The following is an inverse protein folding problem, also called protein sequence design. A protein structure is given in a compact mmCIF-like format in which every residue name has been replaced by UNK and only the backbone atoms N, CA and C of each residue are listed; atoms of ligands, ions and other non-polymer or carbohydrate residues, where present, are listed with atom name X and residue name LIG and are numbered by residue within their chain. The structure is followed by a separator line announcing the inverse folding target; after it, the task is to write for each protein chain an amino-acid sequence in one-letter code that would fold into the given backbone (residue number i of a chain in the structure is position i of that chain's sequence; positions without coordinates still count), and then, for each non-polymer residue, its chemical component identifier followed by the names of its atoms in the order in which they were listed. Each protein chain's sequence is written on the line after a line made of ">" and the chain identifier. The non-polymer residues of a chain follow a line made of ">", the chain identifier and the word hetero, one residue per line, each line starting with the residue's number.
data_IF_943532348148
#
_entry.id   IF_943532348148
#
_cell.length_a   1.000
_cell.length_b   1.000
_cell.length_c   1.000
_cell.angle_alpha   90.00
_cell.angle_beta   90.00
_cell.angle_gamma   90.00
#
_symmetry.space_group_name_H-M   'P 1'
#
loop_
_entity.id
_entity.type
_entity.pdbx_description
1 polymer ?
#
# COMPACT_ATOMS: atom_id res chain seq x y z
N UNK A 1 16.34 12.32 -13.96
CA UNK A 1 16.15 10.95 -13.45
C UNK A 1 16.72 10.21 -14.68
N UNK A 2 17.32 9.13 -14.97
CA UNK A 2 17.43 8.06 -15.72
C UNK A 2 16.87 7.38 -15.98
N UNK A 3 16.13 7.13 -17.22
CA UNK A 3 15.20 5.91 -17.18
C UNK A 3 15.81 4.56 -17.56
N UNK A 4 15.50 4.11 -16.40
CA UNK A 4 16.01 2.51 -16.58
C UNK A 4 15.16 1.50 -17.57
N UNK A 5 15.62 0.45 -18.69
CA UNK A 5 14.27 0.06 -19.31
C UNK A 5 14.14 -1.20 -19.10
N UNK A 6 13.30 -2.12 -18.45
CA UNK A 6 12.95 -3.47 -18.76
C UNK A 6 12.35 -3.96 -19.91
N UNK A 7 12.70 -4.73 -20.50
CA UNK A 7 11.68 -5.53 -21.76
C UNK A 7 9.86 -5.82 -21.14
N UNK A 8 9.25 -5.26 -20.12
CA UNK A 8 8.45 -6.14 -19.33
C UNK A 8 7.02 -6.71 -20.37
N UNK A 9 6.82 -6.10 -21.82
CA UNK A 9 6.07 -6.50 -22.76
C UNK A 9 6.47 -7.96 -22.92
N UNK A 10 7.57 -8.18 -22.46
CA UNK A 10 8.22 -9.76 -23.33
C UNK A 10 7.67 -10.95 -21.82
N UNK A 11 7.53 -10.27 -20.85
CA UNK A 11 7.58 -11.02 -19.75
C UNK A 11 6.00 -11.49 -19.79
N UNK A 12 5.48 -12.56 -19.15
CA UNK A 12 4.65 -13.62 -18.78
C UNK A 12 3.62 -12.46 -17.92
N UNK A 13 2.45 -12.76 -17.96
CA UNK A 13 1.93 -12.35 -16.74
C UNK A 13 2.51 -12.52 -15.32
N UNK A 14 2.19 -14.02 -14.84
CA UNK A 14 3.01 -14.20 -13.68
C UNK A 14 4.52 -13.41 -13.43
N UNK A 15 5.36 -13.79 -14.69
CA UNK A 15 6.56 -12.71 -14.09
C UNK A 15 6.74 -11.48 -13.95
N UNK A 16 5.22 -10.71 -15.01
CA UNK A 16 5.25 -9.37 -14.08
C UNK A 16 5.14 -8.94 -12.50
N UNK A 17 4.12 -9.75 -12.43
CA UNK A 17 3.68 -10.17 -10.97
C UNK A 17 4.81 -10.32 -10.16
N UNK A 18 5.34 -11.47 -10.41
CA UNK A 18 6.70 -11.49 -9.82
C UNK A 18 8.07 -10.88 -9.47
N UNK A 19 8.03 -9.94 -10.74
CA UNK A 19 8.84 -8.87 -10.71
C UNK A 19 8.46 -7.36 -10.39
N UNK A 20 7.37 -7.41 -9.95
CA UNK A 20 6.39 -6.15 -9.01
C UNK A 20 6.27 -6.59 -7.39
N UNK A 21 6.51 -8.14 -6.96
CA UNK A 21 6.98 -8.11 -5.42
C UNK A 21 7.99 -8.64 -5.07
N UNK A 22 9.11 -8.89 -6.24
CA UNK A 22 10.52 -8.48 -6.08
C UNK A 22 11.20 -6.90 -5.57
N UNK A 23 10.69 -5.92 -6.82
CA UNK A 23 10.46 -4.77 -6.42
C UNK A 23 10.53 -4.34 -5.32
N UNK A 24 8.58 -4.46 -4.55
CA UNK A 24 8.33 -3.67 -3.93
C UNK A 24 8.94 -4.29 -2.33
N UNK A 25 9.66 -5.49 -2.25
CA UNK A 25 10.37 -6.10 -1.23
C UNK A 25 11.69 -5.81 -1.12
N UNK A 26 12.13 -5.46 -2.32
CA UNK A 26 13.37 -4.35 -2.10
C UNK A 26 13.65 -3.12 -1.61
N UNK A 27 12.16 -2.65 -1.85
CA UNK A 27 11.71 -1.15 -1.35
C UNK A 27 11.15 -1.05 0.10
N UNK A 28 10.63 -1.82 0.38
CA UNK A 28 10.14 -1.86 1.78
C UNK A 28 11.07 -1.81 2.93
N UNK A 29 12.28 -2.20 2.34
CA UNK A 29 13.94 -2.32 3.24
C UNK A 29 13.83 -0.84 3.33
N UNK A 30 14.00 -0.05 2.80
CA UNK A 30 14.60 1.51 2.40
C UNK A 30 13.48 2.40 2.51
N UNK A 31 12.55 2.17 3.35
CA UNK A 31 11.54 3.78 3.68
C UNK A 31 12.14 4.63 4.24
N UNK A 32 13.11 5.18 4.83
CA UNK A 32 13.78 6.24 4.95
C UNK A 32 14.24 7.29 3.38
N UNK A 33 14.15 6.28 2.43
CA UNK A 33 14.83 7.23 1.18
C UNK A 33 13.60 7.71 0.79
N UNK A 34 12.33 7.95 1.29
CA UNK A 34 11.17 8.17 0.48
C UNK A 34 10.62 9.08 1.74
N UNK A 35 10.41 10.08 1.41
CA UNK A 35 10.07 11.13 2.68
C UNK A 35 8.82 11.33 2.21
N UNK A 36 7.22 10.79 3.45
CA UNK A 36 6.22 10.62 2.99
C UNK A 36 5.83 12.57 2.60
N UNK A 37 4.84 12.44 1.82
CA UNK A 37 4.50 14.03 1.61
C UNK A 37 4.20 15.03 2.84
N UNK A 38 4.49 16.35 2.66
CA UNK A 38 4.11 17.03 4.31
C UNK A 38 2.14 16.78 4.86
N UNK A 39 1.30 16.55 3.71
CA UNK A 39 0.02 16.37 4.07
C UNK A 39 -0.23 15.10 4.56
N UNK A 40 0.67 13.99 4.62
CA UNK A 40 0.37 12.58 5.21
C UNK A 40 0.04 12.89 6.61
N UNK A 41 0.94 13.71 7.58
CA UNK A 41 0.60 13.68 8.87
C UNK A 41 -0.11 14.71 9.28
N UNK A 42 -0.97 15.30 8.77
CA UNK A 42 -1.97 15.96 9.18
C UNK A 42 -3.16 14.72 8.95
N UNK A 43 -3.19 14.05 7.84
CA UNK A 43 -4.40 13.28 8.17
C UNK A 43 -3.99 11.84 8.53
N UNK A 44 -2.73 11.37 9.29
CA UNK A 44 -2.86 10.45 9.99
C UNK A 44 -3.18 10.99 11.58
N UNK A 45 -2.81 12.20 12.27
CA UNK A 45 -2.99 12.73 13.60
C UNK A 45 -4.50 13.06 13.04
N UNK A 46 -5.51 13.69 12.37
CA UNK A 46 -6.47 13.42 12.70
C UNK A 46 -7.47 11.96 12.72
N UNK A 47 -7.02 11.07 11.95
CA UNK A 47 -7.18 9.72 11.95
C UNK A 47 -7.09 9.07 13.55
N UNK A 48 -5.94 9.18 14.01
CA UNK A 48 -5.53 9.07 15.36
C UNK A 48 -6.37 10.05 16.41
N UNK A 49 -6.65 10.87 16.58
CA UNK A 49 -7.45 11.54 17.02
C UNK A 49 -9.18 11.18 16.80
N UNK A 50 -9.67 10.38 15.55
CA UNK A 50 -10.90 10.24 15.43
C UNK A 50 -10.83 9.00 16.46
N UNK A 51 -10.25 8.16 16.51
CA UNK A 51 -9.79 6.41 17.00
C UNK A 51 -9.75 6.94 18.50
N UNK A 52 -8.87 7.63 19.21
CA UNK A 52 -8.75 7.98 20.47
C UNK A 52 -10.28 8.51 21.32
N UNK A 53 -11.31 8.92 20.05
CA UNK A 53 -12.05 9.92 20.38
C UNK A 53 -13.26 9.00 20.38
N UNK A 54 -12.87 7.60 19.80
CA UNK A 54 -14.44 6.67 19.95
C UNK A 54 -14.94 7.16 18.44
N UNK A 55 -14.16 7.90 17.42
CA UNK A 55 -15.45 8.33 16.08
C UNK A 55 -15.36 7.44 15.04
N UNK A 56 -14.69 6.44 14.94
CA UNK A 56 -14.32 5.56 14.07
C UNK A 56 -14.56 3.82 14.46
N UNK A 57 -15.35 3.63 13.08
CA UNK A 57 -15.41 2.22 13.49
C UNK A 57 -14.05 1.08 13.02
N UNK A 58 -13.50 0.14 14.18
CA UNK A 58 -12.61 -0.48 13.35
C UNK A 58 -12.80 -1.78 13.10
N UNK A 59 -12.54 -2.25 12.69
CA UNK A 59 -12.98 -4.16 12.40
C UNK A 59 -11.60 -4.96 12.36
N UNK A 60 -11.25 -6.12 12.90
CA UNK A 60 -10.87 -6.81 12.81
C UNK A 60 -10.66 -7.29 11.25
N UNK A 61 -9.01 -8.06 11.05
CA UNK A 61 -8.68 -7.84 9.61
C UNK A 61 -9.01 -9.18 9.05
N UNK A 62 -9.80 -9.83 9.46
CA UNK A 62 -10.61 -11.38 9.04
C UNK A 62 -11.93 -10.50 7.97
N UNK A 63 -13.05 -9.92 9.79
CA UNK A 63 -13.90 -9.24 8.98
C UNK A 63 -14.12 -8.25 7.85
N UNK A 64 -12.99 -7.43 7.93
CA UNK A 64 -12.54 -6.80 6.84
C UNK A 64 -12.50 -7.43 5.70
N UNK A 65 -11.87 -8.33 5.43
CA UNK A 65 -11.46 -9.17 4.15
C UNK A 65 -12.83 -9.87 3.71
N UNK A 66 -13.84 -10.22 4.66
CA UNK A 66 -15.03 -10.74 4.62
C UNK A 66 -15.73 -9.95 3.21
N UNK A 67 -16.28 -8.52 4.44
CA UNK A 67 -16.64 -7.49 3.97
C UNK A 67 -16.19 -6.84 2.44
N UNK A 68 -14.93 -6.94 2.28
CA UNK A 68 -14.55 -6.65 1.32
C UNK A 68 -14.66 -7.54 -0.05
N UNK A 69 -14.25 -8.96 0.30
CA UNK A 69 -15.00 -10.19 -0.74
C UNK A 69 -16.69 -10.27 -0.70
N UNK A 70 -17.63 -9.86 0.06
CA UNK A 70 -19.12 -9.66 -0.66
C UNK A 70 -19.46 -8.32 -1.23
N UNK A 71 -18.18 -7.49 -1.36
CA UNK A 71 -18.66 -5.82 -2.01
C UNK A 71 -18.01 -6.03 -3.48
N UNK A 72 -16.91 -7.04 -3.83
CA UNK A 72 -16.28 -6.65 -4.97
C UNK A 72 -16.91 -7.97 -5.99
N UNK A 73 -18.43 -7.80 -5.89
CA UNK A 73 -19.19 -8.44 -6.74
C UNK A 73 -18.90 -8.64 -8.51
#
# INVERSE_FOLDING_TARGET
>A
MNRFEVPIAQLTFTEKLDLMEMLWADMAGNEKNLESPAWHEAILSDREAALQAGKITVSNWEEAKERIKKNVA
#
